data_IF_813767100455
#
_entry.id   IF_813767100455
#
_cell.length_a   1.000
_cell.length_b   1.000
_cell.length_c   1.000
_cell.angle_alpha   90.00
_cell.angle_beta   90.00
_cell.angle_gamma   90.00
#
_symmetry.space_group_name_H-M   'P 1'
#
loop_
_entity.id
_entity.type
_entity.pdbx_description
1 polymer ?
#
# COMPACT_ATOMS: atom_id res chain seq x y z
N UNK A 1 26.94 -10.44 1.93
CA UNK A 1 24.80 -10.05 2.60
C UNK A 1 24.54 -8.78 1.66
N UNK A 2 23.42 -8.58 1.17
CA UNK A 2 22.99 -7.12 0.08
C UNK A 2 21.81 -6.69 1.07
N UNK A 3 21.82 -5.69 1.42
CA UNK A 3 20.69 -4.88 1.84
C UNK A 3 19.92 -3.82 0.76
N UNK A 4 18.81 -3.09 1.59
CA UNK A 4 18.10 -2.48 1.03
C UNK A 4 18.13 -0.85 1.30
N UNK A 5 18.96 0.07 0.72
CA UNK A 5 19.05 1.51 1.03
C UNK A 5 17.78 1.40 0.26
N UNK A 6 16.84 2.37 1.31
CA UNK A 6 15.50 3.30 1.48
C UNK A 6 15.33 4.59 1.42
N UNK A 7 15.17 5.45 0.83
CA UNK A 7 14.73 6.50 0.77
C UNK A 7 13.33 7.05 1.58
N UNK A 8 13.68 8.44 2.21
CA UNK A 8 12.21 8.76 3.01
C UNK A 8 11.91 9.46 1.72
N UNK A 9 10.55 9.77 2.34
CA UNK A 9 9.57 10.67 0.99
C UNK A 9 10.62 12.15 0.71
N UNK A 10 10.60 12.23 -0.42
CA UNK A 10 11.37 13.41 -1.08
C UNK A 10 13.05 13.11 -0.79
N UNK A 11 13.39 12.33 -0.71
CA UNK A 11 14.89 12.26 0.05
C UNK A 11 15.52 11.99 -1.04
N UNK A 12 16.72 12.58 -1.75
CA UNK A 12 17.50 11.96 -2.78
C UNK A 12 18.03 10.61 -2.34
N UNK A 13 18.18 9.83 -3.86
CA UNK A 13 18.74 8.21 -3.64
C UNK A 13 20.27 8.82 -3.06
N UNK A 14 21.06 9.52 -3.34
CA UNK A 14 22.24 9.70 -3.10
C UNK A 14 22.53 10.25 -1.58
N UNK A 15 21.85 11.05 -1.05
CA UNK A 15 21.76 11.04 0.24
C UNK A 15 21.11 9.66 1.21
N UNK A 16 20.32 9.02 0.80
CA UNK A 16 19.70 7.41 1.17
C UNK A 16 21.07 6.94 1.28
N UNK A 17 21.36 6.89 -0.05
CA UNK A 17 23.00 5.56 -0.21
C UNK A 17 24.13 6.28 1.13
N UNK A 18 24.21 7.05 0.71
CA UNK A 18 25.57 7.86 2.05
C UNK A 18 24.99 7.22 3.55
N UNK A 19 23.78 7.97 4.02
CA UNK A 19 23.59 7.00 4.99
C UNK A 19 23.29 5.88 5.48
N UNK A 20 22.83 4.97 4.17
CA UNK A 20 23.19 3.57 4.67
C UNK A 20 24.89 3.24 4.93
N UNK A 21 25.41 3.88 3.78
CA UNK A 21 27.02 3.33 3.59
C UNK A 21 27.29 3.39 5.34
N UNK A 22 27.46 4.67 5.80
CA UNK A 22 27.68 5.41 7.42
C UNK A 22 26.94 4.50 8.45
N UNK A 23 26.20 4.07 8.15
CA UNK A 23 25.56 3.07 9.31
C UNK A 23 26.25 1.51 9.18
N UNK A 24 26.74 0.84 7.83
CA UNK A 24 27.31 -0.51 7.91
C UNK A 24 29.14 -0.05 7.31
N UNK A 25 29.65 0.27 7.39
CA UNK A 25 30.69 0.49 6.80
C UNK A 25 31.87 -0.12 7.93
N UNK A 26 31.49 0.80 9.08
CA UNK A 26 31.84 0.59 10.83
C UNK A 26 31.67 -0.65 11.65
N UNK A 27 30.68 -1.37 10.95
CA UNK A 27 29.59 -2.01 11.74
C UNK A 27 29.58 -3.91 11.25
N UNK A 28 29.80 -4.13 9.85
CA UNK A 28 29.63 -4.99 9.22
C UNK A 28 30.73 -6.08 9.43
N UNK A 29 30.28 -7.18 9.78
CA UNK A 29 31.92 -8.12 9.71
C UNK A 29 31.32 -8.72 8.92
N UNK A 30 31.31 -8.95 7.34
CA UNK A 30 30.95 -9.76 6.57
C UNK A 30 31.03 -8.64 5.21
N UNK A 31 31.42 -8.72 3.49
CA UNK A 31 31.19 -7.79 2.99
C UNK A 31 29.81 -7.97 2.59
N UNK A 32 29.85 -6.62 1.73
CA UNK A 32 28.15 -6.14 1.50
C UNK A 32 27.91 -5.29 0.51
N UNK A 33 26.49 -5.55 0.16
CA UNK A 33 26.30 -4.87 -1.01
C UNK A 33 25.08 -4.17 -0.50
N UNK A 34 24.62 -3.12 -1.58
CA UNK A 34 23.44 -2.58 -1.32
C UNK A 34 22.39 -2.51 -3.00
N UNK A 35 21.41 -2.84 -2.84
CA UNK A 35 20.15 -2.52 -3.79
C UNK A 35 19.35 -1.14 -3.34
N UNK A 36 19.09 -0.06 -4.30
CA UNK A 36 18.74 1.38 -4.04
C UNK A 36 17.29 1.20 -4.34
N UNK A 37 16.80 1.76 -3.37
CA UNK A 37 15.07 1.72 -3.53
C UNK A 37 14.78 2.66 -4.33
N UNK A 38 13.97 2.90 -5.02
CA UNK A 38 12.78 3.39 -6.04
C UNK A 38 11.59 4.19 -5.54
N UNK A 39 11.28 4.93 -4.64
CA UNK A 39 9.73 5.04 -4.37
C UNK A 39 9.48 6.20 -4.49
N UNK A 40 9.86 6.90 -5.31
CA UNK A 40 8.99 8.25 -6.41
C UNK A 40 10.12 8.81 -7.47
N UNK A 41 9.51 8.86 -8.42
CA UNK A 41 9.90 9.21 -9.49
C UNK A 41 9.95 11.16 -9.98
N UNK A 42 10.88 11.45 -10.11
CA UNK A 42 10.76 13.06 -10.70
C UNK A 42 11.69 12.21 -12.22
N UNK A 43 11.02 13.27 -13.59
CA UNK A 43 11.46 12.88 -14.34
C UNK A 43 12.99 13.50 -14.95
N UNK A 44 13.67 14.50 -13.88
CA UNK A 44 15.03 14.63 -14.26
C UNK A 44 15.87 14.51 -13.13
N UNK A 45 15.42 14.51 -11.77
CA UNK A 45 16.87 13.75 -10.84
C UNK A 45 16.22 12.55 -10.62
N UNK A 46 15.74 11.54 -10.90
CA UNK A 46 15.50 10.34 -10.33
C UNK A 46 16.50 9.58 -11.37
N UNK A 47 16.74 9.58 -12.78
CA UNK A 47 17.77 9.01 -13.82
C UNK A 47 18.46 9.94 -13.78
N UNK A 48 18.78 10.65 -13.33
CA UNK A 48 20.68 11.24 -13.06
C UNK A 48 21.16 10.44 -11.77
N UNK A 49 20.60 10.48 -10.62
CA UNK A 49 20.82 9.83 -9.63
C UNK A 49 21.13 8.39 -9.34
N UNK A 50 19.92 7.66 -10.40
CA UNK A 50 20.25 6.36 -10.44
C UNK A 50 21.54 5.82 -11.52
N UNK A 51 21.83 7.04 -12.25
CA UNK A 51 23.45 6.70 -13.29
C UNK A 51 24.28 6.97 -12.17
N UNK A 52 24.10 8.00 -11.86
CA UNK A 52 25.10 8.35 -10.54
C UNK A 52 25.75 7.35 -9.87
N UNK A 53 24.85 6.23 -9.26
CA UNK A 53 24.94 5.37 -8.28
C UNK A 53 25.19 4.26 -9.07
N UNK A 54 25.33 3.82 -10.39
CA UNK A 54 25.95 3.01 -10.93
C UNK A 54 27.49 3.57 -11.03
N UNK A 55 28.04 4.17 -10.66
CA UNK A 55 29.59 4.36 -10.93
C UNK A 55 29.91 3.68 -10.31
N UNK A 56 31.12 3.36 -10.85
CA UNK A 56 32.51 2.43 -10.19
C UNK A 56 32.30 3.17 -8.03
N UNK A 57 32.58 3.77 -8.52
CA UNK A 57 32.93 4.88 -6.55
C UNK A 57 31.75 4.63 -5.67
N UNK A 58 30.02 4.21 -6.47
CA UNK A 58 29.03 3.67 -5.68
C UNK A 58 28.32 2.10 -5.85
N UNK A 59 29.25 1.75 -7.70
CA UNK A 59 28.45 0.12 -7.26
C UNK A 59 27.30 -0.57 -7.45
N UNK A 60 26.05 0.49 -7.45
CA UNK A 60 24.80 0.31 -7.15
C UNK A 60 24.38 -0.36 -8.96
N UNK A 61 24.16 -1.85 -9.18
CA UNK A 61 23.60 -2.12 -9.95
C UNK A 61 22.08 -2.78 -10.20
N UNK A 62 21.40 -2.73 -9.11
CA UNK A 62 20.28 -3.37 -9.19
C UNK A 62 19.40 -1.94 -8.06
N UNK A 63 18.09 -2.12 -8.62
CA UNK A 63 17.25 -1.07 -8.06
C UNK A 63 15.96 -1.58 -8.05
N UNK A 64 15.26 -1.58 -6.35
CA UNK A 64 14.25 -2.32 -6.10
C UNK A 64 12.90 -0.37 -6.06
N UNK A 65 12.09 -1.54 -6.08
CA UNK A 65 10.26 -0.58 -6.70
C UNK A 65 9.31 -1.61 -6.32
N UNK A 66 8.36 -1.32 -5.68
CA UNK A 66 7.66 -1.44 -4.90
C UNK A 66 6.11 -1.43 -5.97
N UNK A 67 5.42 -2.15 -5.97
CA UNK A 67 3.97 -1.92 -6.58
C UNK A 67 3.09 -2.15 -5.33
N UNK A 68 3.35 -2.43 -4.19
CA UNK A 68 2.45 -2.13 -2.77
C UNK A 68 3.04 -0.91 -1.90
N UNK A 69 2.42 -0.70 -0.76
CA UNK A 69 2.44 0.44 -0.26
C UNK A 69 2.08 1.76 -0.32
N UNK A 70 0.75 1.86 -1.15
CA UNK A 70 0.09 2.51 -1.61
C UNK A 70 0.60 4.28 -0.77
N UNK A 71 0.53 5.44 -1.11
CA UNK A 71 0.87 6.77 -0.22
C UNK A 71 2.55 6.46 0.62
N UNK A 72 3.20 5.36 0.49
CA UNK A 72 4.47 5.07 0.78
C UNK A 72 5.85 4.90 0.07
N UNK A 73 5.67 3.87 -0.77
CA UNK A 73 6.94 3.54 -1.56
C UNK A 73 6.11 3.10 -2.84
N UNK A 74 4.98 2.43 -2.73
CA UNK A 74 4.17 2.39 -4.61
C UNK A 74 4.47 3.30 -5.34
N UNK A 75 4.97 3.11 -6.85
CA UNK A 75 4.80 3.21 -7.85
C UNK A 75 4.04 3.20 -8.79
N UNK A 76 3.10 4.18 -9.42
CA UNK A 76 2.70 3.92 -10.81
C UNK A 76 2.65 2.86 -12.16
N UNK A 77 2.00 2.30 -12.93
CA UNK A 77 2.96 1.56 -14.29
C UNK A 77 3.34 2.83 -14.95
N UNK A 78 3.27 3.26 -15.17
CA UNK A 78 4.06 4.79 -15.83
C UNK A 78 5.15 4.83 -15.39
N UNK A 79 5.78 4.79 -13.67
CA UNK A 79 6.75 5.39 -13.28
C UNK A 79 8.04 4.26 -13.34
N UNK A 80 7.04 2.72 -13.04
CA UNK A 80 7.35 1.35 -13.17
C UNK A 80 8.48 1.43 -14.66
N UNK A 81 7.33 1.89 -15.67
CA UNK A 81 8.17 1.49 -16.95
C UNK A 81 8.86 2.84 -17.19
N UNK A 82 8.98 3.34 -16.90
CA UNK A 82 10.19 4.70 -16.75
C UNK A 82 11.45 4.05 -15.73
N UNK A 83 11.49 3.26 -15.01
CA UNK A 83 12.64 2.91 -14.13
C UNK A 83 13.04 1.94 -14.54
N UNK A 84 12.14 1.12 -15.10
CA UNK A 84 12.55 0.06 -16.03
C UNK A 84 13.58 0.28 -16.97
N UNK A 85 12.87 1.27 -18.14
CA UNK A 85 13.80 2.03 -19.31
C UNK A 85 15.19 2.29 -18.70
N UNK A 86 15.26 3.03 -17.44
CA UNK A 86 16.48 3.71 -16.99
C UNK A 86 17.45 2.27 -16.59
N UNK A 87 16.30 1.36 -15.86
CA UNK A 87 17.43 0.33 -15.56
C UNK A 87 18.11 -0.74 -17.03
N UNK A 88 17.69 -0.78 -17.88
CA UNK A 88 17.63 -1.07 -18.73
C UNK A 88 19.13 -0.29 -19.49
N UNK A 89 18.80 0.87 -19.94
CA UNK A 89 19.78 1.74 -20.21
C UNK A 89 21.08 1.84 -19.59
N UNK A 90 21.14 1.85 -18.08
CA UNK A 90 22.30 1.60 -17.51
C UNK A 90 22.85 0.13 -17.15
N UNK A 91 22.04 -0.65 -17.62
CA UNK A 91 22.70 -2.24 -17.36
C UNK A 91 22.48 -2.87 -15.95
N UNK A 92 21.65 -1.83 -15.44
CA UNK A 92 21.04 -2.52 -13.93
C UNK A 92 19.66 -3.17 -13.83
N UNK A 93 20.11 -4.24 -12.70
CA UNK A 93 18.80 -4.70 -12.51
C UNK A 93 17.86 -4.33 -11.92
N UNK A 94 16.59 -4.18 -12.38
CA UNK A 94 14.76 -4.03 -11.70
C UNK A 94 14.83 -5.07 -10.47
N UNK A 95 14.47 -4.58 -9.90
CA UNK A 95 13.70 -5.58 -8.81
C UNK A 95 12.71 -5.08 -8.25
N UNK A 96 11.27 -6.05 -8.25
CA UNK A 96 10.18 -5.89 -7.68
C UNK A 96 9.53 -6.35 -6.67
N UNK A 97 8.64 -5.55 -5.76
CA UNK A 97 7.62 -6.05 -4.86
C UNK A 97 6.53 -6.22 -5.11
N UNK A 98 5.63 -7.25 -5.53
CA UNK A 98 4.88 -7.39 -6.91
C UNK A 98 3.61 -7.82 -5.84
N UNK A 99 3.27 -7.60 -5.22
CA UNK A 99 1.63 -7.05 -5.12
C UNK A 99 0.77 -5.87 -5.55
N UNK A 100 -0.76 -6.16 -5.80
CA UNK A 100 -1.41 -5.44 -6.03
C UNK A 100 -1.48 -4.10 -4.76
N UNK A 101 -1.26 -2.90 -5.11
CA UNK A 101 -1.18 -1.85 -3.85
C UNK A 101 -2.63 -1.27 -3.30
N UNK A 102 -3.19 -1.00 -4.90
CA UNK A 102 -4.63 -0.87 -4.42
C UNK A 102 -5.86 -1.41 -3.92
N UNK A 103 -5.84 -2.95 -4.27
CA UNK A 103 -6.69 -3.59 -3.99
C UNK A 103 -6.34 -4.22 -2.81
N UNK A 104 -4.98 -4.58 -2.10
CA UNK A 104 -4.73 -4.41 -0.70
C UNK A 104 -5.22 -3.34 0.05
N UNK A 105 -5.00 -1.77 -0.32
CA UNK A 105 -5.60 -0.69 0.29
C UNK A 105 -6.95 -0.77 0.62
N UNK A 106 -7.80 -1.35 -0.61
CA UNK A 106 -9.06 -1.28 -0.68
C UNK A 106 -9.79 -2.62 0.46
N UNK A 107 -9.15 -3.34 0.45
CA UNK A 107 -9.25 -4.82 0.99
C UNK A 107 -9.28 -4.37 2.62
N UNK A 108 -8.05 -4.04 3.02
CA UNK A 108 -8.06 -3.62 4.21
C UNK A 108 -9.03 -2.52 4.61
N UNK A 109 -9.50 -1.40 3.89
CA UNK A 109 -10.59 -0.70 4.04
C UNK A 109 -12.22 -1.85 4.03
N UNK A 110 -12.19 -2.58 3.51
CA UNK A 110 -13.29 -2.98 3.15
C UNK A 110 -13.41 -4.21 4.92
N UNK A 111 -12.41 -4.84 5.37
CA UNK A 111 -12.29 -5.33 6.57
C UNK A 111 -12.44 -4.82 7.42
N UNK A 112 -11.57 -3.14 7.20
CA UNK A 112 -12.24 -1.84 8.85
C UNK A 112 -13.90 -1.68 8.60
N UNK A 113 -14.62 -1.98 7.32
CA UNK A 113 -16.22 -1.06 7.65
C UNK A 113 -16.75 -2.60 8.03
N UNK A 114 -16.44 -3.71 7.55
CA UNK A 114 -17.24 -4.88 8.36
C UNK A 114 -17.31 -5.66 9.77
N UNK A 115 -15.68 -4.85 10.02
CA UNK A 115 -15.71 -4.93 11.27
C UNK A 115 -16.43 -4.30 12.20
N UNK A 116 -16.21 -2.79 11.67
CA UNK A 116 -17.14 -1.78 12.61
C UNK A 116 -18.59 -2.68 12.78
N UNK A 117 -18.94 -2.59 11.60
CA UNK A 117 -20.59 -3.33 11.60
C UNK A 117 -20.90 -4.47 12.25
N UNK A 118 -20.06 -4.92 13.29
CA UNK A 118 -20.03 -6.27 13.91
C UNK A 118 -19.74 -5.99 15.46
N UNK A 119 -19.28 -5.17 15.87
CA UNK A 119 -19.00 -4.49 16.73
C UNK A 119 -19.90 -3.02 17.47
N UNK A 120 -20.24 -2.64 16.70
CA UNK A 120 -21.11 -1.36 16.91
C UNK A 120 -22.16 -1.40 16.04
N UNK A 121 -23.40 -2.16 16.73
CA UNK A 121 -25.08 -2.21 16.76
C UNK A 121 -24.97 -0.98 15.90
N UNK A 122 -25.63 -1.61 14.70
CA UNK A 122 -26.32 -0.58 13.43
C UNK A 122 -27.56 0.10 14.22
N UNK A 123 -27.80 1.04 14.08
CA UNK A 123 -29.23 2.16 14.31
C UNK A 123 -29.35 2.39 13.16
N UNK A 124 -31.11 1.77 12.41
CA UNK A 124 -31.90 2.24 11.31
C UNK A 124 -32.89 3.03 11.83
N UNK A 125 -32.87 4.22 10.97
CA UNK A 125 -33.65 5.27 10.54
C UNK A 125 -34.60 5.28 9.23
N UNK A 126 -35.75 5.11 9.29
CA UNK A 126 -36.43 5.31 8.19
C UNK A 126 -37.21 6.45 7.79
N UNK A 127 -37.28 6.82 6.70
CA UNK A 127 -38.10 8.24 6.29
C UNK A 127 -39.23 7.95 5.83
N UNK A 128 -40.42 9.00 6.45
CA UNK A 128 -41.73 8.79 5.73
C UNK A 128 -41.99 10.26 5.52
N UNK A 129 -41.65 10.37 4.26
CA UNK A 129 -41.28 12.03 3.19
C UNK A 129 -39.84 12.55 3.81
N UNK A 130 -39.97 13.91 3.73
CA UNK A 130 -38.65 14.98 4.39
C UNK A 130 -38.44 14.10 5.62
N UNK A 131 -38.60 13.35 6.43
CA UNK A 131 -38.37 13.29 7.82
C UNK A 131 -38.21 11.73 8.27
N UNK A 132 -36.78 11.59 8.99
CA UNK A 132 -36.45 10.58 9.73
C UNK A 132 -37.14 10.36 11.05
N UNK A 133 -37.38 8.68 11.17
CA UNK A 133 -37.52 8.17 12.17
C UNK A 133 -37.05 6.98 12.64
N UNK A 134 -36.98 6.69 13.88
CA UNK A 134 -36.18 5.78 14.29
C UNK A 134 -37.14 4.52 15.38
N UNK A 135 -36.31 3.53 14.88
CA UNK A 135 -36.68 2.48 15.85
C UNK A 135 -35.55 1.49 16.22
N UNK A 136 -35.91 1.19 18.05
CA UNK A 136 -36.90 -0.29 18.01
C UNK A 136 -37.94 0.04 19.09
N UNK A 137 -39.22 0.13 18.97
CA UNK A 137 -39.62 -0.27 20.06
C UNK A 137 -41.34 1.27 20.24
N UNK A 138 -40.87 1.63 19.38
CA UNK A 138 -42.10 3.06 19.53
C UNK A 138 -41.61 4.07 18.24
N UNK A 139 -42.66 4.13 17.69
CA UNK A 139 -42.98 4.71 16.22
C UNK A 139 -43.32 6.46 16.58
N UNK A 140 -42.02 7.17 17.14
CA UNK A 140 -42.25 8.80 17.38
C UNK A 140 -41.55 9.23 15.92
N UNK A 141 -41.77 10.23 15.98
CA UNK A 141 -41.24 11.20 15.16
C UNK A 141 -40.20 12.16 15.53
N UNK A 142 -39.45 11.90 14.48
CA UNK A 142 -37.68 12.89 14.55
C UNK A 142 -37.76 14.54 14.09
N UNK A 143 -37.61 15.09 14.95
CA UNK A 143 -36.95 16.61 14.27
C UNK A 143 -35.62 16.24 13.27
N UNK A 144 -35.26 17.52 12.82
CA UNK A 144 -33.66 17.55 12.09
C UNK A 144 -32.98 17.83 12.89
N UNK A 145 -33.13 18.71 14.08
CA UNK A 145 -32.34 18.67 15.30
C UNK A 145 -31.99 17.82 16.01
N UNK A 146 -33.01 16.74 16.11
CA UNK A 146 -32.71 15.26 16.96
C UNK A 146 -32.22 14.40 15.69
N UNK A 147 -32.20 14.31 14.77
CA UNK A 147 -31.30 13.80 13.62
C UNK A 147 -30.45 13.73 14.26
N UNK A 148 -29.53 15.51 13.97
CA UNK A 148 -28.42 15.54 13.84
C UNK A 148 -27.51 15.11 15.26
N UNK A 149 -28.69 15.72 16.56
CA UNK A 149 -28.03 15.00 17.25
C UNK A 149 -27.77 13.53 17.82
N UNK A 150 -28.78 12.56 17.62
CA UNK A 150 -28.50 11.27 17.18
C UNK A 150 -27.27 10.92 15.94
N UNK A 151 -27.23 11.58 15.10
CA UNK A 151 -25.87 11.33 14.55
C UNK A 151 -24.32 11.76 14.99
N UNK A 152 -24.76 12.74 15.45
CA UNK A 152 -23.13 13.42 16.45
C UNK A 152 -22.74 12.28 17.95
N UNK A 153 -24.09 11.72 18.50
CA UNK A 153 -23.81 10.69 19.35
C UNK A 153 -23.00 9.23 18.98
N UNK A 154 -24.14 8.76 17.36
CA UNK A 154 -23.41 7.67 17.04
C UNK A 154 -21.95 8.09 16.21
N UNK A 155 -21.68 9.33 15.79
CA UNK A 155 -20.24 9.83 15.80
C UNK A 155 -19.40 9.35 17.10
N UNK A 156 -19.85 10.11 17.93
CA UNK A 156 -19.03 10.22 19.75
C UNK A 156 -18.98 8.48 19.72
N UNK A 157 -20.00 7.58 19.48
CA UNK A 157 -19.87 6.13 20.07
C UNK A 157 -19.14 5.70 18.76
N UNK A 158 -18.68 6.09 17.49
CA UNK A 158 -18.08 5.29 16.55
C UNK A 158 -19.27 4.41 16.07
N UNK A 159 -20.37 4.25 16.26
CA UNK A 159 -21.43 3.67 15.71
C UNK A 159 -22.60 4.01 13.93
N UNK A 160 -22.47 3.28 12.97
CA UNK A 160 -22.82 3.37 11.75
C UNK A 160 -24.40 4.00 11.95
N UNK A 161 -24.69 4.85 11.73
CA UNK A 161 -26.45 5.53 11.26
C UNK A 161 -26.61 5.33 10.10
N UNK A 162 -27.87 4.61 9.44
CA UNK A 162 -28.13 4.57 8.28
C UNK A 162 -29.52 4.83 8.23
N UNK A 163 -29.56 5.53 7.38
CA UNK A 163 -31.04 6.29 6.68
C UNK A 163 -31.45 5.50 5.80
N UNK A 164 -32.87 5.04 6.00
CA UNK A 164 -33.88 4.35 4.61
C UNK A 164 -34.55 5.58 4.02
N UNK A 165 -34.95 5.50 3.00
CA UNK A 165 -35.76 6.55 2.79
C UNK A 165 -37.44 6.16 1.38
N UNK A 166 -38.51 6.34 2.15
CA UNK A 166 -39.36 5.49 1.38
C UNK A 166 -40.15 6.07 0.24
N UNK A 167 -39.72 7.23 -0.31
CA UNK A 167 -40.01 7.70 -1.43
C UNK A 167 -39.03 8.05 -2.95
N UNK A 168 -39.31 6.56 -3.66
CA UNK A 168 -38.50 6.59 -5.03
C UNK A 168 -38.40 7.27 -5.83
N UNK A 169 -37.40 9.03 -5.83
CA UNK A 169 -37.54 9.71 -6.99
C UNK A 169 -35.98 10.63 -6.32
N UNK A 170 -35.26 10.62 -5.11
CA UNK A 170 -34.31 10.97 -4.72
C UNK A 170 -33.55 10.00 -3.70
N UNK A 171 -32.71 9.32 -4.76
CA UNK A 171 -31.66 8.81 -4.45
C UNK A 171 -30.67 9.36 -5.25
N UNK A 172 -30.07 10.81 -4.96
CA UNK A 172 -28.75 10.92 -4.79
C UNK A 172 -28.45 11.04 -3.38
N UNK A 173 -26.84 10.74 -2.99
CA UNK A 173 -26.37 10.92 -1.64
C UNK A 173 -26.36 10.18 -0.72
N UNK A 174 -25.95 8.96 -0.18
CA UNK A 174 -25.78 8.73 1.22
C UNK A 174 -24.80 9.88 1.68
N UNK A 175 -24.74 10.90 1.92
CA UNK A 175 -23.90 12.23 2.32
C UNK A 175 -23.03 11.27 3.80
N UNK A 176 -21.70 10.20 2.85
CA UNK A 176 -21.05 10.65 4.06
C UNK A 176 -20.46 11.42 4.41
N UNK A 177 -20.17 12.41 5.51
CA UNK A 177 -19.25 13.62 5.46
C UNK A 177 -17.77 13.13 5.39
N UNK A 178 -17.50 13.31 4.44
CA UNK A 178 -15.67 13.52 4.24
C UNK A 178 -15.40 15.17 4.81
N UNK A 179 -14.42 15.40 5.96
CA UNK A 179 -14.17 16.60 6.02
C UNK A 179 -13.36 16.92 7.47
N UNK A 180 -11.66 16.81 6.66
CA UNK A 180 -11.34 17.47 7.78
C UNK A 180 -10.53 17.28 9.08
N UNK A 181 -9.09 17.21 8.83
CA UNK A 181 -7.66 16.78 9.52
C UNK A 181 -7.09 18.37 10.15
N UNK A 182 -7.21 17.83 11.41
CA UNK A 182 -7.51 18.71 13.07
C UNK A 182 -6.43 18.03 13.69
N UNK A 183 -4.62 17.80 13.57
CA UNK A 183 -4.10 18.27 14.88
C UNK A 183 -3.27 17.33 15.75
N UNK A 184 -2.90 15.68 15.40
CA UNK A 184 -2.19 15.51 16.45
C UNK A 184 -0.52 15.83 16.17
N UNK A 185 -0.20 16.26 17.24
CA UNK A 185 1.11 16.90 17.58
C UNK A 185 2.42 15.54 17.29
N UNK A 186 3.06 15.89 15.83
CA UNK A 186 4.34 14.87 15.34
C UNK A 186 5.38 15.13 16.64
N UNK A 187 5.34 14.35 17.84
CA UNK A 187 6.86 14.23 18.38
C UNK A 187 7.29 13.10 17.97
N UNK A 188 8.29 12.60 16.98
CA UNK A 188 9.01 11.56 17.00
C UNK A 188 8.66 9.89 17.79
N UNK A 189 9.13 9.46 16.43
CA UNK A 189 9.25 7.80 16.78
C UNK A 189 10.06 7.20 15.48
N UNK A 190 10.90 6.10 16.42
CA UNK A 190 11.90 5.67 15.77
C UNK A 190 12.08 4.62 14.33
N UNK A 191 13.20 4.54 13.62
CA UNK A 191 13.83 4.19 12.79
C UNK A 191 13.28 2.64 12.12
N UNK A 192 12.51 1.93 13.08
CA UNK A 192 12.50 0.94 12.53
C UNK A 192 11.01 0.11 12.43
N UNK A 193 9.76 0.79 12.78
CA UNK A 193 8.82 0.54 12.96
C UNK A 193 7.80 1.19 11.01
N UNK A 194 8.98 1.96 9.95
CA UNK A 194 8.17 2.34 8.61
C UNK A 194 7.48 1.52 7.82
N UNK A 195 7.58 0.26 7.67
CA UNK A 195 7.48 -0.70 6.41
C UNK A 195 5.88 -1.28 6.94
N UNK A 196 5.87 -1.77 8.29
CA UNK A 196 4.77 -2.33 8.59
C UNK A 196 3.50 -1.50 9.47
N UNK A 197 3.44 -0.24 9.28
CA UNK A 197 2.76 0.30 10.85
C UNK A 197 1.48 0.52 10.45
N UNK A 198 1.05 1.09 9.57
CA UNK A 198 -0.24 1.56 8.70
C UNK A 198 -1.22 0.78 8.96
N UNK A 199 -1.20 0.10 8.61
CA UNK A 199 -2.35 -0.82 8.48
C UNK A 199 -2.76 -1.86 10.12
N UNK A 200 -1.61 -1.72 10.47
CA UNK A 200 -1.82 -2.55 11.79
C UNK A 200 -2.59 -1.43 12.91
N UNK A 201 -2.64 -0.04 12.92
CA UNK A 201 -3.21 0.53 13.99
C UNK A 201 -4.94 0.31 13.81
N UNK A 202 -5.83 0.01 12.34
CA UNK A 202 -6.79 0.34 12.09
C UNK A 202 -7.30 -1.28 12.20
N UNK A 203 -6.57 -2.78 11.42
CA UNK A 203 -6.68 -3.99 11.97
C UNK A 203 -7.16 -4.00 13.39
N UNK A 204 -5.92 -3.30 14.12
CA UNK A 204 -6.32 -3.07 15.63
C UNK A 204 -7.58 -2.62 16.48
N UNK A 205 -8.03 -1.53 15.66
CA UNK A 205 -9.08 -1.05 15.69
C UNK A 205 -10.49 -1.70 15.24
N UNK A 206 -10.26 -2.91 14.69
CA UNK A 206 -11.10 -3.80 14.65
C UNK A 206 -11.14 -5.01 14.91
N UNK A 207 -10.60 -5.51 16.01
CA UNK A 207 -10.33 -6.47 16.93
C UNK A 207 -9.85 -7.42 16.49
N UNK A 208 -8.93 -7.27 14.92
CA UNK A 208 -8.43 -8.35 14.67
C UNK A 208 -7.04 -7.47 14.74
N UNK A 209 -6.91 -8.40 15.58
CA UNK A 209 -5.35 -7.78 16.50
C UNK A 209 -4.30 -8.81 16.10
N UNK A 210 -4.47 -10.20 15.66
CA UNK A 210 -3.86 -10.93 15.54
C UNK A 210 -2.90 -11.35 14.19
N UNK A 211 -1.89 -11.77 13.65
CA UNK A 211 -0.84 -11.81 12.44
C UNK A 211 -2.17 -12.71 11.64
N UNK A 212 -2.96 -12.77 11.36
CA UNK A 212 -3.97 -13.44 10.40
C UNK A 212 -4.11 -12.26 9.74
N UNK A 213 -4.82 -10.99 10.37
CA UNK A 213 -5.30 -9.65 9.44
C UNK A 213 -4.27 -9.79 8.21
N UNK A 214 -3.22 -10.14 8.67
CA UNK A 214 -1.66 -9.59 7.49
C UNK A 214 -1.90 -10.47 6.05
N UNK A 215 -2.31 -11.84 6.29
CA UNK A 215 -2.43 -12.67 5.29
C UNK A 215 -4.09 -12.85 4.68
N UNK A 216 -4.91 -12.54 5.27
CA UNK A 216 -6.28 -11.97 5.04
C UNK A 216 -6.08 -11.18 3.70
N UNK A 217 -5.50 -9.97 3.86
CA UNK A 217 -5.55 -8.43 3.50
C UNK A 217 -4.61 -8.84 1.77
N UNK A 218 -3.96 -9.92 1.76
CA UNK A 218 -3.01 -10.02 0.65
C UNK A 218 -2.94 -11.78 0.19
N UNK A 219 -3.94 -12.29 -0.30
CA UNK A 219 -4.46 -13.38 -0.92
C UNK A 219 -3.37 -13.34 -2.07
N UNK A 220 -3.45 -14.73 -2.73
CA UNK A 220 -2.09 -15.30 -3.46
C UNK A 220 -2.72 -14.17 -4.54
N UNK A 221 -3.57 -13.96 -5.33
CA UNK A 221 -4.07 -13.32 -6.65
C UNK A 221 -3.79 -11.83 -6.97
N UNK A 222 -3.58 -10.97 -5.78
CA UNK A 222 -2.76 -10.29 -5.65
C UNK A 222 -1.53 -9.72 -5.99
N UNK A 223 -0.89 -11.07 -5.55
CA UNK A 223 0.47 -10.88 -5.68
C UNK A 223 0.79 -11.44 -7.54
N UNK A 224 0.22 -12.43 -7.24
CA UNK A 224 0.00 -12.75 -9.50
C UNK A 224 -0.62 -11.69 -10.32
N UNK A 225 -1.29 -11.41 -9.79
CA UNK A 225 -1.55 -10.34 -10.88
C UNK A 225 -0.87 -9.15 -11.47
N UNK A 226 0.74 -8.93 -9.81
CA UNK A 226 1.21 -7.35 -10.20
C UNK A 226 2.52 -8.11 -10.31
N UNK A 227 2.72 -9.58 -10.30
CA UNK A 227 3.88 -10.26 -10.88
C UNK A 227 4.02 -9.95 -12.58
N UNK A 228 2.68 -10.72 -12.67
CA UNK A 228 2.00 -10.99 -14.08
C UNK A 228 2.16 -9.60 -14.81
N UNK A 229 2.08 -8.46 -14.43
CA UNK A 229 1.92 -6.87 -14.61
C UNK A 229 2.96 -6.12 -14.73
N UNK A 230 4.45 -6.63 -13.65
CA UNK A 230 5.52 -6.03 -13.92
C UNK A 230 6.26 -6.64 -14.66
N UNK A 231 6.13 -8.04 -15.39
CA UNK A 231 6.72 -9.16 -16.49
C UNK A 231 6.22 -8.24 -17.70
N UNK A 232 5.08 -8.00 -17.94
CA UNK A 232 4.20 -7.33 -18.56
C UNK A 232 5.10 -5.98 -18.90
N UNK A 233 5.43 -5.05 -18.59
CA UNK A 233 5.94 -3.67 -18.61
C UNK A 233 7.49 -3.99 -18.74
N UNK A 234 8.28 -5.27 -17.42
CA UNK A 234 9.80 -5.03 -17.91
C UNK A 234 10.17 -5.60 -19.54
N UNK A 235 9.49 -6.22 -19.94
CA UNK A 235 9.47 -7.06 -21.27
C UNK A 235 9.19 -5.59 -22.48
N UNK A 236 8.26 -5.17 -22.31
CA UNK A 236 7.82 -3.91 -23.60
C UNK A 236 9.29 -2.53 -23.49
N UNK A 237 9.55 -3.06 -22.45
CA UNK A 237 11.09 -2.23 -22.70
C UNK A 237 12.39 -3.04 -22.48
N UNK A 238 12.54 -4.26 -22.58
CA UNK A 238 13.57 -5.43 -23.09
C UNK A 238 14.10 -5.06 -21.74
N UNK A 239 13.68 -4.87 -20.33
CA UNK A 239 14.52 -4.68 -19.01
C UNK A 239 14.32 -5.84 -18.21
N UNK A 240 15.65 -6.44 -18.14
CA UNK A 240 15.99 -7.88 -17.10
C UNK A 240 15.00 -7.54 -15.56
N UNK A 241 14.07 -8.58 -14.81
CA UNK A 241 13.10 -8.26 -14.22
C UNK A 241 13.97 -9.15 -12.90
N UNK A 242 13.62 -8.96 -11.65
CA UNK A 242 13.95 -9.84 -10.60
C UNK A 242 13.08 -9.61 -9.48
N UNK A 243 11.91 -10.46 -9.34
CA UNK A 243 10.72 -10.46 -8.66
C UNK A 243 10.89 -10.90 -7.15
N UNK A 244 10.70 -9.94 -6.50
CA UNK A 244 11.76 -10.41 -4.64
C UNK A 244 10.44 -11.09 -4.02
N UNK A 245 10.90 -12.00 -3.37
CA UNK A 245 10.22 -12.58 -2.25
C UNK A 245 8.73 -13.28 -2.94
N UNK A 246 9.15 -14.31 -4.35
CA UNK A 246 7.79 -15.22 -3.87
C UNK A 246 7.52 -15.80 -3.21
N UNK A 247 5.95 -15.64 -2.78
CA UNK A 247 5.63 -16.57 -1.69
C UNK A 247 4.53 -17.58 -2.01
N UNK A 248 3.68 -17.14 -3.38
CA UNK A 248 2.44 -18.26 -4.05
C UNK A 248 2.93 -18.63 -5.07
N UNK A 249 2.21 -20.06 -5.12
CA UNK A 249 2.64 -20.84 -6.39
C UNK A 249 1.91 -20.24 -7.43
N UNK A 250 1.09 -19.48 -7.60
CA UNK A 250 0.73 -19.09 -9.00
C UNK A 250 1.37 -17.87 -9.47
N UNK A 251 1.95 -16.98 -8.71
CA UNK A 251 2.85 -15.85 -8.85
C UNK A 251 4.63 -16.95 -9.70
N UNK A 252 4.32 -18.03 -8.54
CA UNK A 252 5.92 -19.22 -9.33
C UNK A 252 5.64 -19.27 -11.17
N UNK A 253 4.47 -20.18 -10.60
CA UNK A 253 3.93 -20.57 -12.14
C UNK A 253 4.13 -18.96 -13.25
N UNK A 254 3.90 -17.89 -13.09
CA UNK A 254 4.18 -16.63 -13.70
C UNK A 254 4.94 -16.52 -14.49
N UNK A 255 5.96 -16.57 -13.63
CA UNK A 255 7.41 -16.84 -13.66
C UNK A 255 7.87 -17.25 -14.68
N UNK A 256 7.64 -18.69 -14.14
CA UNK A 256 8.15 -20.24 -14.92
C UNK A 256 7.66 -19.96 -17.09
N UNK A 257 6.26 -19.35 -16.56
CA UNK A 257 5.84 -19.50 -17.73
C UNK A 257 6.03 -18.23 -18.93
N UNK A 258 6.71 -16.95 -18.19
CA UNK A 258 7.35 -16.49 -18.90
C UNK A 258 9.24 -16.40 -19.31
N UNK A 259 9.64 -17.38 -18.40
CA UNK A 259 10.58 -17.69 -18.55
C UNK A 259 10.65 -17.97 -19.36
N UNK A 260 9.78 -19.79 -19.97
CA UNK A 260 9.49 -20.51 -21.16
C UNK A 260 9.21 -19.03 -22.54
N UNK A 261 8.35 -18.58 -22.45
CA UNK A 261 8.42 -17.55 -23.25
C UNK A 261 10.02 -16.87 -23.74
N UNK A 262 10.65 -17.00 -23.19
CA UNK A 262 11.96 -16.17 -23.42
C UNK A 262 12.25 -14.97 -22.94
N UNK A 263 11.11 -14.30 -22.03
CA UNK A 263 11.70 -13.02 -21.20
C UNK A 263 12.71 -13.79 -20.23
N UNK A 264 13.61 -12.63 -20.12
CA UNK A 264 14.43 -12.42 -18.83
C UNK A 264 14.19 -11.57 -17.58
N UNK A 265 13.32 -12.73 -16.62
CA UNK A 265 12.64 -13.09 -15.22
C UNK A 265 13.17 -13.14 -14.06
N UNK A 266 13.90 -13.45 -13.04
CA UNK A 266 14.14 -14.07 -12.24
C UNK A 266 13.09 -14.08 -11.14
N UNK A 267 12.83 -15.25 -10.41
CA UNK A 267 12.22 -15.11 -8.96
C UNK A 267 12.73 -15.60 -7.72
N UNK A 268 12.69 -14.89 -6.76
CA UNK A 268 13.46 -14.96 -5.45
C UNK A 268 12.83 -15.42 -4.41
N UNK A 269 12.44 -17.09 -3.98
CA UNK A 269 11.56 -17.71 -3.25
C UNK A 269 12.63 -17.32 -1.75
N UNK A 270 12.27 -16.71 -0.48
CA UNK A 270 12.45 -16.81 0.64
C UNK A 270 12.40 -17.76 1.65
N UNK A 271 13.58 -17.94 2.23
CA UNK A 271 12.94 -19.17 3.19
C UNK A 271 12.54 -18.39 4.69
N UNK A 272 11.35 -18.78 4.93
CA UNK A 272 9.95 -18.06 5.87
C UNK A 272 11.07 -18.25 7.02
N UNK A 273 10.93 -17.31 8.01
CA UNK A 273 11.62 -17.50 9.20
C UNK A 273 10.96 -16.88 10.40
#
# INVERSE_FOLDING_TARGET
SVDFAVPQKGQSLLEAYDKWRGWADEKVCCDYGLHMVVSYWNEKTTPHEMELLTHPEKGINSFKMFMAYKDMLMLGDAELYKCFRVCQRLGALAQVHAENGEVIAETLQHLRYSAVSRHVGSVAFSMAGDKACWAPGGGGRMSDQELMRALATCRSLGVMAMVHAENASAIHEVQLWEGGVGGINRRSLPSKAVVDGWNTKELLANGITGPEGHALSRPEEVETEAVNRAIMIANQVNCPLYVVHVMSKSAADKIADATKNGHVVFGEPIAAS
#
